data_IF_525738000253
#
_entry.id   IF_525738000253
#
_cell.length_a   1.000
_cell.length_b   1.000
_cell.length_c   1.000
_cell.angle_alpha   90.00
_cell.angle_beta   90.00
_cell.angle_gamma   90.00
#
_symmetry.space_group_name_H-M   'P 1'
#
loop_
_entity.id
_entity.type
_entity.pdbx_description
1 polymer ?
#
# COMPACT_ATOMS: atom_id res chain seq x y z
N UNK A 1 17.10 10.02 -0.48
CA UNK A 1 17.37 10.08 1.08
C UNK A 1 18.09 11.66 1.56
N UNK A 2 17.43 12.67 1.57
CA UNK A 2 17.88 13.28 3.09
C UNK A 2 18.09 13.02 4.31
N UNK A 3 19.14 13.41 4.91
CA UNK A 3 18.94 13.25 6.45
C UNK A 3 18.48 12.82 7.64
N UNK A 4 16.89 14.40 6.94
CA UNK A 4 15.85 14.35 7.87
C UNK A 4 14.75 13.51 7.02
N UNK A 5 14.69 12.82 5.96
CA UNK A 5 13.47 11.91 5.57
C UNK A 5 14.26 10.77 5.59
N UNK A 6 13.64 9.58 6.01
CA UNK A 6 14.29 8.32 5.58
C UNK A 6 12.97 7.42 5.34
N UNK A 7 12.79 7.46 3.35
CA UNK A 7 11.64 5.93 3.21
C UNK A 7 12.54 4.67 3.27
N UNK A 8 11.33 3.29 3.99
CA UNK A 8 11.23 2.46 4.26
C UNK A 8 10.18 1.73 3.81
N UNK A 9 10.53 0.63 3.11
CA UNK A 9 10.05 -0.44 2.70
C UNK A 9 9.69 -1.27 3.93
N UNK A 10 8.32 -1.51 4.18
CA UNK A 10 7.83 -2.46 5.29
C UNK A 10 7.40 -3.73 5.17
N UNK A 11 6.50 -3.91 3.66
CA UNK A 11 6.62 -4.90 3.35
C UNK A 11 6.51 -5.00 1.49
N UNK A 12 7.09 -5.93 0.82
CA UNK A 12 7.31 -6.00 -0.88
C UNK A 12 6.37 -7.44 -1.01
N UNK A 13 5.59 -7.39 -2.41
CA UNK A 13 4.91 -8.51 -2.52
C UNK A 13 5.08 -8.74 -4.43
N UNK A 14 4.36 -9.65 -4.86
CA UNK A 14 3.91 -9.79 -5.96
C UNK A 14 2.77 -10.83 -6.03
N UNK A 15 2.08 -9.52 -6.91
CA UNK A 15 0.25 -9.87 -6.94
C UNK A 15 -1.04 -9.11 -6.15
N UNK A 16 -1.85 -8.63 -6.19
CA UNK A 16 -2.81 -8.26 -5.95
C UNK A 16 -3.00 -7.88 -4.40
N UNK A 17 -3.37 -6.59 -3.92
CA UNK A 17 -3.14 -6.14 -2.25
C UNK A 17 -4.40 -6.86 -2.13
N UNK A 18 -3.94 -7.68 -0.59
CA UNK A 18 -4.88 -8.41 -0.03
C UNK A 18 -4.94 -7.78 1.68
N UNK A 19 -5.61 -8.44 2.45
CA UNK A 19 -6.48 -8.01 3.75
C UNK A 19 -5.12 -8.08 4.27
N UNK A 20 -3.92 -8.78 4.07
CA UNK A 20 -2.54 -8.87 5.40
C UNK A 20 -1.56 -7.37 4.80
N UNK A 21 -1.78 -7.20 3.61
CA UNK A 21 -1.32 -6.03 3.15
C UNK A 21 -1.87 -4.72 3.78
N UNK A 22 -3.31 -4.32 3.86
CA UNK A 22 -3.91 -3.91 4.71
C UNK A 22 -4.21 -3.29 6.44
N UNK A 23 -3.65 -4.68 6.98
CA UNK A 23 -3.39 -4.65 7.94
C UNK A 23 -2.09 -4.39 8.63
N UNK A 24 -0.87 -4.67 8.23
CA UNK A 24 -0.01 -4.26 8.14
C UNK A 24 0.51 -2.85 7.67
N UNK A 25 -0.33 -2.41 6.78
CA UNK A 25 -0.22 -0.58 6.59
C UNK A 25 -0.79 -0.12 7.56
N UNK A 26 -2.46 -0.24 7.93
CA UNK A 26 -2.52 0.15 9.53
C UNK A 26 -1.69 0.15 10.63
N UNK A 27 -1.05 -0.91 11.12
CA UNK A 27 -0.44 -1.10 12.09
C UNK A 27 0.73 -0.04 11.88
N UNK A 28 1.30 -0.35 10.73
CA UNK A 28 2.69 0.88 10.31
C UNK A 28 2.32 2.05 10.26
N UNK A 29 0.94 2.46 10.12
CA UNK A 29 0.97 3.96 9.43
C UNK A 29 1.40 3.96 8.54
N UNK A 30 1.48 3.20 7.81
CA UNK A 30 1.80 3.69 6.33
C UNK A 30 1.19 3.58 5.04
N UNK A 31 1.75 4.23 3.51
CA UNK A 31 0.54 3.85 2.71
C UNK A 31 0.99 2.78 1.36
N UNK A 32 -0.15 2.64 0.76
CA UNK A 32 -0.17 1.72 0.20
C UNK A 32 0.09 1.65 -0.99
N UNK A 33 0.49 1.36 -1.86
CA UNK A 33 1.00 1.68 -3.43
C UNK A 33 1.21 0.24 -4.28
N UNK A 34 0.29 0.09 -5.27
CA UNK A 34 0.60 -0.90 -5.97
C UNK A 34 0.97 -0.40 -7.68
N UNK A 35 1.44 -1.37 -8.43
CA UNK A 35 1.69 -0.98 -9.46
C UNK A 35 1.34 -2.01 -10.53
N UNK A 36 0.06 -2.13 -11.26
CA UNK A 36 -0.31 -2.66 -12.20
C UNK A 36 -1.29 -3.77 -11.15
N UNK A 37 -1.30 -3.60 -10.44
CA UNK A 37 -2.25 -4.59 -9.35
C UNK A 37 -3.38 -3.83 -9.10
N UNK A 38 -4.26 -4.50 -8.72
CA UNK A 38 -5.85 -4.58 -7.92
C UNK A 38 -5.71 -4.69 -6.49
N UNK A 39 -6.44 -4.08 -5.45
CA UNK A 39 -6.88 -4.75 -4.42
C UNK A 39 -8.33 -5.81 -4.27
N UNK A 40 -7.92 -6.29 -4.01
CA UNK A 40 -9.04 -7.03 -3.99
C UNK A 40 -10.34 -7.10 -2.96
N UNK A 41 -11.40 -7.11 -2.97
CA UNK A 41 -12.69 -6.40 -2.69
C UNK A 41 -13.17 -6.20 -1.06
N UNK A 42 -12.24 -7.33 0.06
CA UNK A 42 -12.07 -7.26 1.26
C UNK A 42 -10.89 -6.40 1.74
N UNK A 43 -10.27 -6.40 0.85
CA UNK A 43 -8.62 -5.57 1.56
C UNK A 43 -9.31 -4.07 0.64
N UNK A 44 -9.60 -3.90 -0.20
CA UNK A 44 -9.96 -2.26 -0.26
C UNK A 44 -11.50 -1.99 0.45
N UNK A 45 -12.37 -2.80 0.78
CA UNK A 45 -13.49 -2.10 2.20
C UNK A 45 -12.57 -1.93 3.50
N UNK A 46 -11.96 -2.95 3.66
CA UNK A 46 -11.02 -2.42 4.59
C UNK A 46 -10.13 -1.11 4.68
N UNK A 47 -9.71 -1.08 3.49
CA UNK A 47 -8.40 0.20 3.65
C UNK A 47 -9.82 1.33 3.53
N UNK A 48 -10.88 1.42 3.18
CA UNK A 48 -11.64 2.22 3.10
C UNK A 48 -12.61 2.57 4.47
N UNK A 49 -12.66 1.57 5.26
CA UNK A 49 -12.93 1.60 6.76
C UNK A 49 -11.50 2.04 7.45
N UNK A 50 -10.87 1.75 7.45
CA UNK A 50 -10.09 1.96 8.11
C UNK A 50 -8.86 3.47 7.63
N UNK A 51 -9.56 4.11 6.93
CA UNK A 51 -9.01 5.28 6.30
C UNK A 51 -7.49 5.62 5.09
N UNK A 52 -6.98 4.22 4.73
CA UNK A 52 -5.73 3.91 4.62
C UNK A 52 -6.26 4.87 2.71
N UNK A 53 -4.92 5.24 2.62
CA UNK A 53 -4.32 5.26 1.25
C UNK A 53 -4.06 4.58 0.19
N UNK A 54 -4.86 4.12 -0.71
CA UNK A 54 -4.50 3.05 -1.65
C UNK A 54 -4.45 3.87 -3.10
N UNK A 55 -3.21 3.85 -3.70
CA UNK A 55 -2.45 4.62 -4.73
C UNK A 55 -2.23 3.73 -5.63
N UNK A 56 -2.82 3.81 -6.51
CA UNK A 56 -2.16 2.30 -8.15
C UNK A 56 -1.82 3.37 -8.97
N UNK A 57 -0.71 2.89 -9.46
CA UNK A 57 0.06 3.42 -10.87
C UNK A 57 0.19 2.16 -11.80
N UNK A 58 0.15 2.41 -12.63
CA UNK A 58 0.26 1.63 -13.99
C UNK A 58 1.83 1.67 -14.96
N UNK A 59 2.73 3.33 -14.67
CA UNK A 59 3.44 3.28 -15.32
C UNK A 59 4.64 3.50 -13.84
N UNK A 60 5.72 3.52 -13.91
CA UNK A 60 6.83 3.64 -12.64
C UNK A 60 7.52 5.17 -13.27
N UNK A 61 7.59 5.63 -14.29
CA UNK A 61 8.10 6.32 -14.97
C UNK A 61 7.43 7.97 -14.93
N UNK A 62 8.04 8.81 -14.90
CA UNK A 62 7.58 10.34 -15.57
C UNK A 62 8.45 10.64 -16.75
#
# INVERSE_FOLDING_TARGET
>A
STDEVRVKIIASGVGGINESDVNLARNAKAIIIGFNVRADSVARKLAEEESLKLHYYSVIYE
#
